data_IF_605999787347
#
_entry.id   IF_605999787347
#
_cell.length_a   1.000
_cell.length_b   1.000
_cell.length_c   1.000
_cell.angle_alpha   90.00
_cell.angle_beta   90.00
_cell.angle_gamma   90.00
#
_symmetry.space_group_name_H-M   'P 1'
#
loop_
_entity.id
_entity.type
_entity.pdbx_description
1 polymer ?
#
# COMPACT_ATOMS: atom_id res chain seq x y z
N UNK A 1 -13.21 -0.73 -12.40
CA UNK A 1 -12.37 0.50 -13.23
C UNK A 1 -11.51 -0.31 -14.50
N UNK A 2 -11.72 0.34 -15.07
CA UNK A 2 -10.93 0.36 -16.51
C UNK A 2 -10.49 1.48 -16.83
N UNK A 3 -8.93 1.68 -16.68
CA UNK A 3 -8.41 2.40 -17.26
C UNK A 3 -8.37 2.67 -18.84
N UNK A 4 -8.54 3.41 -20.06
CA UNK A 4 -9.00 2.81 -21.69
C UNK A 4 -7.34 3.51 -21.62
N UNK A 5 -6.46 3.68 -21.47
CA UNK A 5 -4.61 3.87 -21.61
C UNK A 5 -3.59 2.97 -20.83
N UNK A 6 -4.48 1.91 -20.31
CA UNK A 6 -3.27 0.65 -19.78
C UNK A 6 -2.78 -0.33 -21.41
N UNK A 7 -1.43 0.17 -21.10
CA UNK A 7 -0.27 -0.82 -22.30
C UNK A 7 -1.37 -1.89 -22.07
N UNK A 8 -1.37 -2.41 -23.11
CA UNK A 8 -1.74 -3.69 -23.53
C UNK A 8 -0.74 -4.76 -22.22
N UNK A 9 0.36 -4.66 -22.60
CA UNK A 9 1.73 -5.28 -21.38
C UNK A 9 1.51 -4.97 -20.13
N UNK A 10 0.71 -4.65 -19.42
CA UNK A 10 0.02 -3.93 -17.78
C UNK A 10 -0.95 -4.27 -18.35
N UNK A 11 -1.62 -5.35 -18.81
CA UNK A 11 -3.30 -5.36 -18.65
C UNK A 11 -3.58 -6.57 -17.49
N UNK A 12 -2.41 -7.70 -16.99
CA UNK A 12 -2.43 -8.13 -16.04
C UNK A 12 -2.52 -7.33 -14.70
N UNK A 13 -2.00 -6.09 -14.43
CA UNK A 13 -2.07 -5.07 -13.05
C UNK A 13 -3.66 -4.87 -13.08
N UNK A 14 -4.50 -5.06 -14.20
CA UNK A 14 -5.74 -4.98 -13.86
C UNK A 14 -6.69 -6.14 -13.37
N UNK A 15 -6.48 -7.28 -13.61
CA UNK A 15 -6.65 -8.64 -12.84
C UNK A 15 -6.41 -8.68 -11.02
N UNK A 16 -4.90 -8.63 -11.42
CA UNK A 16 -4.19 -8.38 -9.78
C UNK A 16 -5.42 -7.04 -9.20
N UNK A 17 -5.67 -6.01 -10.11
CA UNK A 17 -5.69 -4.88 -8.87
C UNK A 17 -7.72 -5.45 -8.76
N UNK A 18 -7.73 -5.86 -9.64
CA UNK A 18 -9.89 -6.94 -9.49
C UNK A 18 -9.45 -7.64 -8.10
N UNK A 19 -9.21 -8.85 -8.17
CA UNK A 19 -8.44 -9.24 -7.27
C UNK A 19 -8.73 -8.78 -5.52
N UNK A 20 -7.39 -7.50 -5.59
CA UNK A 20 -7.51 -7.24 -4.45
C UNK A 20 -8.46 -6.43 -4.21
N UNK A 21 -9.00 -5.70 -5.20
CA UNK A 21 -10.65 -5.00 -4.89
C UNK A 21 -12.25 -5.95 -4.75
N UNK A 22 -11.69 -7.08 -4.97
CA UNK A 22 -13.15 -8.20 -4.45
C UNK A 22 -12.47 -8.19 -3.07
N UNK A 23 -11.30 -8.57 -2.53
CA UNK A 23 -10.84 -8.63 -0.92
C UNK A 23 -11.12 -7.83 -0.27
N UNK A 24 -10.63 -6.86 -0.80
CA UNK A 24 -11.17 -5.52 0.72
C UNK A 24 -12.96 -5.19 0.54
N UNK A 25 -13.33 -5.66 -0.64
CA UNK A 25 -14.85 -5.66 -0.55
C UNK A 25 -15.29 -6.12 0.37
N UNK A 26 -14.80 -7.69 0.38
CA UNK A 26 -14.65 -8.46 1.58
C UNK A 26 -14.85 -8.30 3.21
N UNK A 27 -14.24 -7.19 3.17
CA UNK A 27 -13.47 -7.10 4.59
C UNK A 27 -14.56 -6.31 5.55
N UNK A 28 -15.22 -6.68 6.64
CA UNK A 28 -15.85 -5.90 7.32
C UNK A 28 -14.60 -5.60 8.70
N UNK A 29 -14.86 -4.21 8.78
CA UNK A 29 -14.20 -4.15 10.08
C UNK A 29 -14.83 -2.22 10.34
N UNK A 30 -14.99 -2.12 11.54
CA UNK A 30 -15.53 -0.67 11.82
C UNK A 30 -14.52 0.26 11.68
N UNK A 31 -14.92 1.42 10.79
CA UNK A 31 -13.44 2.45 10.00
C UNK A 31 -13.24 3.20 11.03
N UNK A 32 -12.20 4.20 10.74
CA UNK A 32 -11.20 5.00 11.42
C UNK A 32 -11.04 5.99 10.46
N UNK A 33 -11.01 7.32 10.83
CA UNK A 33 -10.21 8.12 9.82
C UNK A 33 -9.45 8.30 10.32
N UNK A 34 -8.59 8.36 8.89
CA UNK A 34 -6.94 7.59 8.36
C UNK A 34 -6.62 8.43 7.04
N UNK A 35 -5.45 9.01 7.52
CA UNK A 35 -4.93 9.34 6.62
C UNK A 35 -3.97 8.37 5.13
N UNK A 36 -4.58 8.16 4.24
CA UNK A 36 -4.39 7.67 3.38
C UNK A 36 -2.88 8.05 2.06
N UNK A 37 -2.57 8.83 2.37
CA UNK A 37 -1.28 9.74 1.26
C UNK A 37 0.22 10.07 2.17
N UNK A 38 0.48 8.37 2.22
CA UNK A 38 1.82 8.10 3.54
C UNK A 38 3.42 8.52 2.89
N UNK A 39 3.56 9.16 1.44
CA UNK A 39 4.69 9.69 1.20
C UNK A 39 5.67 10.13 2.24
N UNK A 40 6.80 9.49 2.05
CA UNK A 40 8.00 10.15 3.33
C UNK A 40 7.91 11.86 2.33
N UNK A 41 7.99 12.42 1.55
CA UNK A 41 7.94 13.54 1.04
C UNK A 41 6.86 14.63 2.08
N UNK A 42 6.30 13.82 2.46
CA UNK A 42 4.97 14.67 3.19
C UNK A 42 5.19 14.96 5.31
N UNK A 43 6.41 14.46 5.15
CA UNK A 43 6.86 14.30 6.79
C UNK A 43 8.11 15.22 7.05
N UNK A 44 8.12 15.55 8.05
CA UNK A 44 9.25 16.56 8.40
C UNK A 44 9.76 15.65 9.84
N UNK A 45 10.94 15.89 10.20
CA UNK A 45 11.75 15.02 11.59
C UNK A 45 12.68 16.12 11.42
N UNK A 46 12.52 15.92 12.75
CA UNK A 46 13.32 16.75 14.03
C UNK A 46 14.16 15.45 15.13
N UNK A 47 15.60 15.68 14.50
CA UNK A 47 16.09 14.82 15.69
C UNK A 47 15.68 13.07 16.30
N UNK A 48 15.59 12.46 14.66
CA UNK A 48 14.71 11.22 14.42
C UNK A 48 13.53 11.07 14.73
N UNK A 49 12.68 12.15 15.45
CA UNK A 49 11.07 12.23 15.40
C UNK A 49 10.72 12.63 14.59
N UNK A 50 9.35 12.20 14.00
CA UNK A 50 8.13 12.72 13.52
C UNK A 50 7.94 13.99 13.93
N UNK A 51 8.40 15.06 13.78
CA UNK A 51 7.77 16.82 13.65
C UNK A 51 6.57 17.14 13.03
N UNK A 52 6.38 16.98 11.84
CA UNK A 52 5.14 17.58 11.16
C UNK A 52 5.09 16.75 10.09
N UNK A 53 3.31 16.33 10.11
CA UNK A 53 2.70 15.70 8.77
C UNK A 53 2.06 17.16 8.31
N UNK A 54 2.35 17.08 6.87
CA UNK A 54 2.08 17.76 6.09
C UNK A 54 0.83 17.07 4.78
N UNK A 55 0.26 17.82 3.77
CA UNK A 55 -0.91 17.43 3.10
C UNK A 55 -2.01 16.42 3.56
N UNK A 56 -2.73 17.20 4.84
CA UNK A 56 -4.34 16.33 5.48
C UNK A 56 -5.49 16.78 4.36
N UNK A 57 -5.46 16.85 3.30
CA UNK A 57 -6.17 16.73 2.55
C UNK A 57 -6.47 15.40 2.01
N UNK A 58 -6.02 14.17 2.11
CA UNK A 58 -5.77 12.83 1.85
C UNK A 58 -6.84 12.18 3.19
N UNK A 59 -7.33 12.75 3.87
CA UNK A 59 -8.24 11.88 5.36
C UNK A 59 -9.39 11.36 4.44
N UNK A 60 -8.82 9.44 4.42
CA UNK A 60 -10.50 8.64 4.01
C UNK A 60 -10.99 8.26 5.93
N UNK A 61 -12.40 7.76 5.63
CA UNK A 61 -12.83 6.68 6.59
C UNK A 61 -13.03 5.51 5.78
N UNK A 62 -12.03 4.75 6.51
CA UNK A 62 -11.64 3.33 6.31
C UNK A 62 -11.12 2.53 6.63
N UNK A 63 -11.64 0.88 6.99
CA UNK A 63 -10.97 0.23 8.08
C UNK A 63 -9.76 0.19 8.41
N UNK A 64 -9.01 0.23 9.76
CA UNK A 64 -7.35 0.79 9.90
C UNK A 64 -6.43 -0.11 9.34
N UNK A 65 -6.95 -1.54 8.47
CA UNK A 65 -6.26 -2.33 8.02
C UNK A 65 -5.93 -1.84 6.73
N UNK A 66 -7.01 -1.11 6.22
CA UNK A 66 -6.89 -0.91 4.74
C UNK A 66 -6.34 0.30 4.73
N UNK A 67 -6.18 1.79 5.87
CA UNK A 67 -5.55 2.94 5.64
C UNK A 67 -4.01 2.63 6.16
N UNK A 68 -3.26 1.50 7.09
CA UNK A 68 -1.82 0.73 7.26
C UNK A 68 -1.72 0.55 6.36
N UNK A 69 -2.68 -0.98 5.08
CA UNK A 69 -1.87 -1.11 3.45
C UNK A 69 -2.01 0.05 2.75
N UNK A 70 -2.48 0.87 2.52
CA UNK A 70 -1.94 2.06 1.50
C UNK A 70 -0.95 3.05 2.21
N UNK A 71 -0.92 2.81 3.40
CA UNK A 71 0.63 3.58 3.61
C UNK A 71 1.77 2.65 3.81
N UNK A 72 1.82 1.50 3.80
CA UNK A 72 2.90 0.72 3.57
C UNK A 72 3.38 0.69 2.01
N UNK A 73 2.17 0.88 1.27
CA UNK A 73 3.14 0.93 -0.20
C UNK A 73 3.97 1.95 -0.33
N UNK A 74 3.60 3.12 0.53
CA UNK A 74 3.69 4.60 -0.08
C UNK A 74 4.69 5.17 1.20
N UNK A 75 5.07 4.79 2.32
CA UNK A 75 5.47 5.61 2.89
C UNK A 75 7.29 5.52 2.84
N UNK A 76 7.64 4.29 1.59
CA UNK A 76 9.21 4.32 2.00
C UNK A 76 9.42 5.01 0.53
N UNK A 77 8.58 5.83 -0.62
CA UNK A 77 8.25 5.81 -1.83
C UNK A 77 8.53 7.87 -1.58
N UNK A 78 9.77 8.11 -2.10
CA UNK A 78 10.14 9.15 -2.06
C UNK A 78 10.40 9.59 -3.45
N UNK A 79 9.61 10.73 -4.13
CA UNK A 79 9.77 11.81 -5.52
C UNK A 79 11.55 12.07 -5.64
N UNK A 80 11.95 12.16 -4.71
CA UNK A 80 13.54 12.51 -5.05
C UNK A 80 14.60 11.18 -4.96
N UNK A 81 14.40 10.19 -4.32
CA UNK A 81 15.32 9.24 -3.95
C UNK A 81 14.46 7.48 -4.86
N UNK A 82 13.43 7.85 -5.13
CA UNK A 82 13.19 6.09 -5.82
C UNK A 82 13.09 5.37 -4.71
N UNK A 83 12.60 5.29 -3.41
CA UNK A 83 13.12 4.30 -2.70
C UNK A 83 11.50 3.41 -2.32
N UNK A 84 11.72 2.52 -2.68
CA UNK A 84 10.32 1.29 -2.52
C UNK A 84 10.09 0.80 -1.66
N UNK A 85 9.00 0.62 -1.81
CA UNK A 85 8.48 -0.33 -0.09
C UNK A 85 8.12 -1.80 -0.75
N UNK A 86 9.52 -2.90 -0.60
CA UNK A 86 9.97 -3.97 -0.61
C UNK A 86 8.83 -4.87 0.34
N UNK A 87 8.76 -6.22 0.38
CA UNK A 87 7.81 -6.87 1.09
C UNK A 87 8.47 -6.56 2.93
N UNK A 88 9.63 -6.67 2.74
CA UNK A 88 10.78 -6.39 4.09
C UNK A 88 10.51 -5.03 4.93
N UNK A 89 10.32 -4.22 4.56
CA UNK A 89 10.34 -2.93 5.08
C UNK A 89 9.27 -2.89 5.12
N UNK A 90 7.51 -3.27 4.86
CA UNK A 90 6.01 -2.75 4.86
C UNK A 90 6.15 -3.82 6.37
N UNK A 91 6.52 -5.57 6.15
CA UNK A 91 6.37 -5.53 7.95
C UNK A 91 6.82 -5.18 8.45
N UNK A 92 7.96 -4.53 7.95
CA UNK A 92 8.72 -3.76 9.44
C UNK A 92 7.73 -2.34 10.21
N UNK A 93 7.16 -1.83 9.10
CA UNK A 93 5.90 -0.64 8.99
C UNK A 93 4.77 -1.51 9.75
N UNK A 94 4.58 -2.89 9.35
CA UNK A 94 3.10 -3.24 9.87
C UNK A 94 3.57 -3.60 11.45
N UNK A 95 4.67 -4.53 11.65
CA UNK A 95 4.84 -4.48 12.96
C UNK A 95 5.39 -3.19 13.98
N UNK A 96 5.87 -2.39 13.31
CA UNK A 96 6.36 -1.27 14.10
C UNK A 96 4.36 -0.56 14.55
N UNK A 97 3.51 -0.61 13.89
CA UNK A 97 1.91 -0.27 13.76
C UNK A 97 1.51 -0.50 14.77
N UNK A 98 1.49 -2.36 14.88
CA UNK A 98 0.74 -3.38 16.16
C UNK A 98 1.76 -3.14 17.18
N UNK A 99 3.15 -2.61 17.10
CA UNK A 99 2.97 -2.51 18.51
C UNK A 99 2.95 -1.49 18.92
N UNK A 100 2.71 -0.14 18.23
CA UNK A 100 2.08 1.47 18.92
C UNK A 100 0.81 1.30 19.41
N UNK A 101 -0.08 0.35 18.77
CA UNK A 101 -1.29 0.04 19.18
C UNK A 101 -1.49 -0.69 20.18
N UNK A 102 -0.49 -1.20 20.37
CA UNK A 102 -0.57 -2.33 21.53
C UNK A 102 -1.40 -3.43 20.84
N UNK A 103 -1.69 -3.90 19.78
CA UNK A 103 -2.33 -5.33 19.69
C UNK A 103 -1.99 -5.51 18.04
N UNK A 104 -1.64 -6.94 18.21
CA UNK A 104 -1.23 -7.48 17.01
C UNK A 104 -3.05 -7.56 16.18
N UNK A 105 -2.47 -7.59 15.09
CA UNK A 105 -3.71 -8.29 14.26
C UNK A 105 -3.77 -9.07 13.65
N UNK A 106 -5.37 -9.90 14.10
CA UNK A 106 -5.58 -11.27 13.31
C UNK A 106 -4.79 -11.68 11.43
N UNK A 107 -5.09 -13.02 11.33
CA UNK A 107 -4.79 -12.90 9.43
C UNK A 107 -5.53 -12.29 9.09
N UNK A 108 -7.12 -12.26 9.22
CA UNK A 108 -8.11 -11.58 8.16
C UNK A 108 -7.82 -9.59 8.12
N UNK A 109 -7.07 -8.85 9.34
CA UNK A 109 -6.55 -7.96 9.24
C UNK A 109 -5.30 -7.71 8.36
N UNK A 110 -4.58 -8.74 8.94
CA UNK A 110 -3.06 -8.76 7.95
C UNK A 110 -3.61 -8.51 6.44
N UNK A 111 -4.42 -9.80 5.99
CA UNK A 111 -4.34 -9.99 4.73
C UNK A 111 -5.15 -8.80 4.04
N UNK A 112 -6.27 -8.19 4.41
CA UNK A 112 -6.74 -7.09 4.21
C UNK A 112 -5.99 -6.16 4.30
N UNK A 113 -4.45 -5.51 5.30
CA UNK A 113 -3.83 -4.92 4.48
C UNK A 113 -3.07 -5.22 3.59
N UNK A 114 -2.15 -5.99 3.32
CA UNK A 114 -2.14 -6.29 2.15
C UNK A 114 -2.43 -6.38 0.81
N UNK A 115 -3.70 -6.52 0.55
CA UNK A 115 -4.64 -6.78 -0.39
C UNK A 115 -4.63 -4.77 -0.59
N UNK A 116 -4.83 -4.01 0.44
CA UNK A 116 -4.52 -2.47 -0.15
C UNK A 116 -3.94 -2.09 -0.11
N UNK A 117 -2.63 -2.36 -0.14
CA UNK A 117 -1.21 -2.66 -0.63
C UNK A 117 -0.92 -2.94 -2.27
N UNK A 118 -1.59 -4.08 -1.89
CA UNK A 118 -1.15 -4.38 -3.57
C UNK A 118 -2.39 -3.53 -4.61
N UNK A 119 -3.15 -3.54 -3.88
CA UNK A 119 -3.95 -2.79 -5.02
C UNK A 119 -3.71 -1.34 -4.74
N UNK A 120 -2.89 -0.45 -4.62
CA UNK A 120 -1.81 0.58 -4.31
C UNK A 120 -1.26 0.51 -4.86
N UNK A 121 -0.12 -0.25 -4.90
CA UNK A 121 0.65 -0.41 -6.06
C UNK A 121 0.63 -0.99 -7.73
N UNK A 122 -0.37 -1.33 -8.05
CA UNK A 122 -1.36 -1.50 -9.23
C UNK A 122 -1.80 -0.21 -9.45
N UNK A 123 -2.60 0.36 -8.86
CA UNK A 123 -2.75 2.02 -9.18
C UNK A 123 -1.42 2.94 -9.86
N UNK A 124 -0.64 2.83 -8.26
CA UNK A 124 0.41 3.78 -8.65
C UNK A 124 1.43 3.46 -9.60
N UNK A 125 1.77 1.95 -10.36
CA UNK A 125 1.99 1.42 -11.16
C UNK A 125 1.94 2.28 -12.71
N UNK A 126 0.34 1.69 -13.03
CA UNK A 126 -0.81 2.47 -13.99
C UNK A 126 -1.10 3.73 -13.89
N UNK A 127 -0.47 4.53 -13.27
CA UNK A 127 -0.57 5.74 -12.87
C UNK A 127 0.50 6.84 -13.29
N UNK A 128 1.60 6.26 -12.76
CA UNK A 128 2.67 7.27 -13.12
C UNK A 128 3.45 7.46 -14.02
N UNK A 129 3.79 8.63 -14.06
CA UNK A 129 4.78 9.16 -15.37
C UNK A 129 6.38 8.70 -15.17
N UNK A 130 6.59 8.49 -13.95
CA UNK A 130 7.83 8.40 -13.22
C UNK A 130 8.68 7.25 -14.01
N UNK A 131 9.10 6.87 -12.65
CA UNK A 131 10.39 5.32 -13.54
C UNK A 131 9.75 3.81 -12.88
N UNK A 132 8.56 4.00 -13.46
CA UNK A 132 7.51 3.16 -13.95
C UNK A 132 8.66 1.48 -13.85
N UNK A 133 9.80 1.30 -14.36
CA UNK A 133 10.62 0.32 -14.69
C UNK A 133 10.90 -0.60 -13.47
N UNK A 134 11.76 0.50 -12.48
CA UNK A 134 12.10 -0.46 -11.22
C UNK A 134 11.13 -0.88 -10.46
N UNK A 135 9.90 0.12 -10.53
CA UNK A 135 8.69 -0.81 -9.44
C UNK A 135 7.69 -1.56 -9.92
N UNK A 136 7.68 -1.49 -10.99
CA UNK A 136 7.43 -3.12 -11.96
C UNK A 136 8.52 -4.01 -11.67
N UNK A 137 9.46 -4.12 -11.82
CA UNK A 137 10.29 -5.12 -11.62
C UNK A 137 10.56 -5.24 -10.09
N UNK A 138 10.21 -4.40 -9.17
CA UNK A 138 9.99 -4.75 -7.96
C UNK A 138 8.81 -5.54 -7.35
N UNK A 139 7.59 -5.33 -8.32
CA UNK A 139 6.58 -6.02 -7.82
C UNK A 139 6.36 -7.00 -8.69
N UNK A 140 6.48 -7.24 -9.68
CA UNK A 140 6.68 -8.47 -10.26
C UNK A 140 7.38 -9.57 -9.88
N UNK A 141 8.59 -9.12 -9.14
CA UNK A 141 9.53 -10.15 -8.39
C UNK A 141 9.03 -10.50 -7.29
N UNK A 142 8.06 -9.55 -6.37
CA UNK A 142 7.78 -9.91 -5.49
C UNK A 142 5.56 -10.31 -5.53
N UNK A 143 5.23 -10.65 -6.54
CA UNK A 143 3.99 -10.71 -6.74
C UNK A 143 3.11 -11.90 -6.42
N UNK A 144 4.17 -12.76 -6.28
CA UNK A 144 3.26 -14.13 -5.47
C UNK A 144 3.44 -14.16 -4.49
N UNK A 145 4.66 -13.48 -3.61
CA UNK A 145 4.69 -13.41 -1.74
C UNK A 145 3.42 -12.38 -2.03
N UNK A 146 3.94 -11.45 -2.44
CA UNK A 146 2.52 -10.37 -2.00
C UNK A 146 1.37 -10.57 -2.41
N UNK A 147 0.76 -11.45 -3.06
CA UNK A 147 -0.46 -12.30 -3.38
C UNK A 147 -0.63 -13.36 -2.03
N UNK A 148 0.06 -14.20 -2.09
CA UNK A 148 -0.20 -14.82 -0.84
C UNK A 148 -0.22 -14.26 0.69
N UNK A 149 0.22 -12.98 0.67
CA UNK A 149 -0.26 -12.02 2.10
C UNK A 149 -1.52 -11.62 1.98
N UNK A 150 -1.67 -11.07 0.80
CA UNK A 150 -3.02 -10.47 0.75
C UNK A 150 -4.27 -11.43 0.98
N UNK A 151 -3.80 -13.04 0.90
CA UNK A 151 -4.78 -14.07 0.98
C UNK A 151 -5.61 -13.99 -0.46
N UNK A 152 -4.85 -14.01 -1.21
CA UNK A 152 -4.89 -14.32 -2.94
C UNK A 152 -4.42 -15.06 -3.67
N UNK A 153 -3.30 -15.83 -3.18
CA UNK A 153 -3.11 -17.06 -4.21
C UNK A 153 -3.81 -18.22 -4.27
N UNK A 154 -4.13 -18.87 -5.26
CA UNK A 154 -5.28 -19.31 -5.78
C UNK A 154 -5.11 -21.40 -4.85
#
# INVERSE_FOLDING_TARGET
>A
WSRPDVPPELAWLEDVALRARVRLKSFVAPPVIGRVDWYVDNLRWLNGNLHVVHDWDSLASQPEAIVCGLAISEFAVSLRRWVQADIARSEAFITGYEKARGRAWNRDEREACWAAAVWAETYQISSSTGNIPARLELFERELDDRLRLAGLSD
#
